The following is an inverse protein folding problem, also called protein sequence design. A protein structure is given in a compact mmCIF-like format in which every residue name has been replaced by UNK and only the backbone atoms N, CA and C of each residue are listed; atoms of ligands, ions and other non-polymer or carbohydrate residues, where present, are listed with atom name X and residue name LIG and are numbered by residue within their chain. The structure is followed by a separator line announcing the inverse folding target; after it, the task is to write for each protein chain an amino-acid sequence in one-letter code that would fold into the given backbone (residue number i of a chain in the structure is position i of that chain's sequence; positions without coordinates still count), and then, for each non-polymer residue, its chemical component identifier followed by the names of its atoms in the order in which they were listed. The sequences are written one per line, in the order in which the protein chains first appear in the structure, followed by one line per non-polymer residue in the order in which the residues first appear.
data_IF_210971905973
#
_entry.id   IF_210971905973
#
_cell.length_a   1.000
_cell.length_b   1.000
_cell.length_c   1.000
_cell.angle_alpha   90.00
_cell.angle_beta   90.00
_cell.angle_gamma   90.00
#
_symmetry.space_group_name_H-M   'P 1'
#
loop_
_entity.id
_entity.type
_entity.pdbx_description
1 polymer ?
#
# COMPACT_ATOMS: atom_id res chain seq x y z
N UNK A 1 -16.96 -3.11 -5.80
CA UNK A 1 -17.76 -4.36 -5.98
C UNK A 1 -17.07 -5.76 -6.34
N UNK A 2 -16.18 -5.55 -6.82
CA UNK A 2 -15.38 -6.76 -6.91
C UNK A 2 -14.64 -7.30 -5.69
N UNK A 3 -14.12 -7.00 -4.65
CA UNK A 3 -13.87 -7.04 -3.37
C UNK A 3 -14.93 -7.65 -2.62
N UNK A 4 -16.06 -6.87 -2.45
CA UNK A 4 -17.59 -7.21 -1.70
C UNK A 4 -17.58 -8.76 -2.19
N UNK A 5 -17.98 -8.71 -3.26
CA UNK A 5 -18.26 -10.07 -4.18
C UNK A 5 -17.17 -11.12 -3.76
N UNK A 6 -16.25 -11.14 -3.63
CA UNK A 6 -15.20 -11.91 -3.72
C UNK A 6 -15.00 -12.43 -2.32
N UNK A 7 -15.29 -11.61 -1.73
CA UNK A 7 -15.36 -11.99 -0.24
C UNK A 7 -16.88 -12.61 0.34
N UNK A 8 -17.94 -12.37 -0.51
CA UNK A 8 -19.30 -12.81 -0.31
C UNK A 8 -19.85 -12.01 0.69
N UNK A 9 -19.69 -10.73 0.75
CA UNK A 9 -20.38 -9.67 1.43
C UNK A 9 -21.37 -8.84 0.83
N UNK A 10 -22.22 -7.92 1.09
CA UNK A 10 -23.22 -7.42 1.10
C UNK A 10 -23.01 -6.47 1.18
N UNK A 11 -23.52 -5.21 0.40
CA UNK A 11 -23.06 -3.47 1.03
C UNK A 11 -23.52 -3.01 2.74
N UNK A 12 -24.98 -3.72 2.61
CA UNK A 12 -25.13 -3.76 4.54
C UNK A 12 -24.87 -4.32 5.70
N UNK A 13 -23.81 -4.98 5.07
CA UNK A 13 -22.83 -5.73 6.33
C UNK A 13 -21.59 -5.18 6.08
N UNK A 14 -21.29 -3.68 5.37
CA UNK A 14 -20.63 -2.75 5.56
C UNK A 14 -20.49 -1.99 6.86
N UNK A 15 -19.65 -2.42 7.81
CA UNK A 15 -19.66 -1.56 8.92
C UNK A 15 -18.30 -0.32 8.94
N UNK A 16 -17.57 0.12 7.87
CA UNK A 16 -16.29 1.26 7.64
C UNK A 16 -15.96 0.57 6.49
N UNK A 17 -15.06 2.26 6.03
CA UNK A 17 -15.09 2.65 4.82
C UNK A 17 -14.02 2.93 5.24
N UNK A 18 -12.19 2.56 4.85
CA UNK A 18 -11.45 3.51 4.58
C UNK A 18 -10.70 3.78 3.47
N UNK A 19 -10.53 4.80 2.85
CA UNK A 19 -9.77 5.02 1.55
C UNK A 19 -9.02 6.08 1.74
N UNK A 20 -7.44 5.76 1.11
CA UNK A 20 -6.65 6.62 1.09
C UNK A 20 -6.18 7.15 -0.68
N UNK A 21 -5.32 7.92 -0.80
CA UNK A 21 -5.15 8.52 -2.09
C UNK A 21 -3.98 9.96 -1.66
N UNK A 22 -3.20 9.53 -2.49
CA UNK A 22 -1.96 10.59 -2.73
C UNK A 22 -2.63 11.91 -3.61
N UNK A 23 -2.50 11.09 -4.85
CA UNK A 23 -3.11 11.99 -6.26
C UNK A 23 -3.81 13.27 -6.24
N UNK A 24 -4.31 13.55 -5.18
CA UNK A 24 -5.37 14.56 -5.27
C UNK A 24 -5.95 14.87 -4.14
N UNK A 25 -6.30 15.80 -3.52
CA UNK A 25 -7.01 16.65 -2.32
C UNK A 25 -8.39 16.50 -3.09
N UNK A 26 -9.60 16.14 -2.75
CA UNK A 26 -11.13 16.20 -3.12
C UNK A 26 -11.69 16.43 -1.91
N UNK A 27 -12.72 17.17 -1.84
CA UNK A 27 -13.83 17.80 -0.79
C UNK A 27 -15.18 17.90 -1.71
N UNK A 28 -16.34 16.63 -1.48
CA UNK A 28 -16.27 15.65 -0.51
C UNK A 28 -15.27 14.83 -0.83
N UNK A 29 -14.55 13.99 0.22
CA UNK A 29 -13.71 12.53 0.16
C UNK A 29 -14.41 11.37 -1.44
N UNK A 30 -13.24 10.81 -1.90
CA UNK A 30 -14.09 9.74 -2.17
C UNK A 30 -15.00 8.98 -1.71
N UNK A 31 -14.45 8.50 -0.42
CA UNK A 31 -15.76 7.79 0.30
C UNK A 31 -17.07 8.44 0.26
N UNK A 32 -17.67 9.48 0.08
CA UNK A 32 -18.89 9.55 -0.44
C UNK A 32 -19.23 9.36 -1.35
N UNK A 33 -18.60 9.54 -2.09
CA UNK A 33 -18.80 8.30 -3.71
C UNK A 33 -19.45 7.36 -4.08
N UNK A 34 -17.86 6.64 -2.87
CA UNK A 34 -18.63 5.07 -2.87
C UNK A 34 -19.27 4.65 -2.14
N UNK A 35 -20.01 5.41 -0.83
CA UNK A 35 -21.03 5.02 -0.45
C UNK A 35 -22.29 5.14 -1.96
N UNK A 36 -22.36 5.79 -1.42
CA UNK A 36 -23.36 6.43 -2.71
C UNK A 36 -23.52 5.10 -4.07
N UNK A 37 -22.63 5.06 -4.51
CA UNK A 37 -22.58 4.20 -5.84
C UNK A 37 -22.50 2.58 -5.43
N UNK A 38 -22.24 2.32 -4.04
CA UNK A 38 -22.01 1.00 -3.48
C UNK A 38 -23.30 0.82 -2.99
N UNK A 39 -24.00 1.71 -2.96
CA UNK A 39 -25.46 1.61 -1.94
C UNK A 39 -24.92 1.14 -0.22
N UNK A 40 -24.06 1.97 0.38
CA UNK A 40 -23.53 1.33 1.52
C UNK A 40 -24.59 2.06 2.87
N UNK A 41 -24.71 1.49 3.81
CA UNK A 41 -24.97 2.12 5.01
C UNK A 41 -24.51 3.43 5.42
N UNK A 42 -25.75 4.62 5.48
CA UNK A 42 -25.62 5.76 5.86
C UNK A 42 -24.67 6.46 6.67
N UNK A 43 -24.56 4.81 7.67
CA UNK A 43 -23.90 4.99 9.37
C UNK A 43 -22.73 4.44 9.60
N UNK A 44 -22.17 3.90 8.17
CA UNK A 44 -20.93 3.38 8.55
C UNK A 44 -20.17 4.02 9.24
N UNK A 45 -19.08 3.82 9.50
CA UNK A 45 -17.50 4.25 10.02
C UNK A 45 -16.24 4.93 9.00
N UNK A 46 -16.35 5.86 8.63
CA UNK A 46 -15.38 6.43 7.20
C UNK A 46 -14.16 7.53 7.51
N UNK A 47 -13.41 7.07 6.86
CA UNK A 47 -12.20 7.70 7.04
C UNK A 47 -11.92 7.70 5.29
N UNK A 48 -11.31 8.94 5.42
CA UNK A 48 -10.37 9.31 3.87
C UNK A 48 -9.04 9.88 4.43
N UNK A 49 -8.02 9.07 4.09
CA UNK A 49 -6.59 9.03 4.21
C UNK A 49 -5.79 9.77 3.59
N UNK A 50 -4.87 10.69 3.94
CA UNK A 50 -4.25 11.58 2.89
C UNK A 50 -3.02 11.50 3.25
N UNK A 51 -1.35 11.99 2.62
CA UNK A 51 -0.30 12.41 3.36
C UNK A 51 0.51 11.44 2.75
N UNK A 52 0.57 10.31 3.59
CA UNK A 52 1.44 8.97 3.33
C UNK A 52 2.06 8.65 1.82
N UNK A 53 1.70 9.26 0.85
CA UNK A 53 2.29 8.44 -0.38
C UNK A 53 1.47 7.19 -0.51
N UNK A 54 2.94 7.02 -1.58
CA UNK A 54 2.88 5.52 -1.86
C UNK A 54 2.96 4.53 -0.89
N UNK A 55 3.51 4.85 0.24
CA UNK A 55 3.26 4.28 1.23
C UNK A 55 1.40 3.86 2.36
N UNK A 56 0.49 4.74 1.89
CA UNK A 56 -0.75 4.61 2.51
C UNK A 56 -1.37 3.52 2.57
N UNK A 57 -1.37 2.61 1.51
CA UNK A 57 -1.92 1.80 1.64
C UNK A 57 -1.64 1.02 3.08
N UNK A 58 -0.67 0.75 3.93
CA UNK A 58 -0.56 -0.16 5.30
C UNK A 58 -1.25 0.39 6.06
N UNK A 59 -0.96 2.02 6.79
CA UNK A 59 -1.79 2.56 7.30
C UNK A 59 -3.41 2.25 7.20
N UNK A 60 -3.26 2.35 5.85
CA UNK A 60 -5.18 2.01 5.88
C UNK A 60 -5.62 0.70 6.23
N UNK A 61 -4.90 -0.17 5.92
CA UNK A 61 -4.93 -1.81 6.54
C UNK A 61 -5.02 -1.85 8.16
N UNK A 62 -3.96 -0.78 8.60
CA UNK A 62 -3.62 -0.53 9.93
C UNK A 62 -4.89 -0.78 10.60
N UNK A 63 -5.64 0.97 10.58
CA UNK A 63 -6.95 1.56 10.92
C UNK A 63 -7.99 0.45 10.20
N UNK A 64 -8.01 -0.32 8.92
CA UNK A 64 -9.01 -0.99 9.00
C UNK A 64 -9.49 -2.44 9.85
N UNK A 65 -8.12 -2.96 10.19
CA UNK A 65 -8.00 -4.04 11.28
C UNK A 65 -8.28 -3.55 12.79
N UNK A 66 -8.10 -2.20 12.77
CA UNK A 66 -8.46 -1.63 14.17
C UNK A 66 -10.04 -1.40 14.80
N UNK A 67 -10.53 -1.15 13.31
CA UNK A 67 -12.19 -0.88 13.06
C UNK A 67 -12.66 -2.17 13.23
N UNK A 68 -12.00 -3.49 12.54
CA UNK A 68 -12.82 -4.38 12.93
C UNK A 68 -12.74 -5.27 14.16
N UNK A 69 -11.42 -5.40 14.68
CA UNK A 69 -12.06 -5.44 16.34
C UNK A 69 -12.72 -4.85 16.67
N UNK A 70 -13.45 -3.39 16.57
CA UNK A 70 -14.30 -2.73 17.66
C UNK A 70 -15.52 -2.94 17.25
N UNK A 71 -15.67 -3.92 16.08
CA UNK A 71 -17.05 -4.03 15.00
C UNK A 71 -18.14 -5.00 15.66
N UNK A 72 -19.19 -5.28 16.05
CA UNK A 72 -19.91 -6.27 16.04
C UNK A 72 -19.95 -7.36 15.08
N UNK A 73 -18.75 -7.50 14.15
CA UNK A 73 -19.27 -8.41 13.64
C UNK A 73 -19.54 -8.27 11.68
N UNK A 74 -19.55 -6.63 11.91
CA UNK A 74 -19.72 -6.08 10.56
C UNK A 74 -18.41 -5.68 9.47
N UNK A 75 -18.23 -6.01 8.32
CA UNK A 75 -16.90 -5.97 7.64
C UNK A 75 -16.54 -4.28 7.11
N UNK A 76 -15.41 -4.66 7.16
CA UNK A 76 -14.36 -3.42 6.85
C UNK A 76 -13.75 -3.37 5.67
N UNK A 77 -14.04 -2.07 4.60
CA UNK A 77 -13.26 -2.34 3.39
C UNK A 77 -12.25 -1.45 3.62
N UNK A 78 -11.25 -1.95 3.29
CA UNK A 78 -9.82 -0.79 2.61
C UNK A 78 -9.47 0.15 1.36
N UNK A 79 -9.67 0.56 1.01
CA UNK A 79 -9.68 1.22 -0.35
C UNK A 79 -8.39 1.85 -0.77
N UNK A 80 -7.45 1.82 -1.76
CA UNK A 80 -6.19 2.38 -2.08
C UNK A 80 -6.60 2.47 -3.56
N UNK A 81 -6.36 3.75 -3.74
CA UNK A 81 -6.92 4.53 -5.54
C UNK A 81 -5.93 5.80 -5.69
N UNK A 82 -5.26 5.60 -6.81
CA UNK A 82 -4.66 6.60 -7.16
C UNK A 82 -5.28 6.97 -8.89
N UNK A 83 -4.96 8.33 -9.07
CA UNK A 83 -5.22 8.74 -10.34
C UNK A 83 -4.12 9.44 -10.98
N UNK A 84 -3.30 8.82 -10.58
CA UNK A 84 -1.56 9.17 -11.75
C UNK A 84 -1.52 10.35 -12.56
N UNK A 85 -2.22 9.54 -13.47
CA UNK A 85 -2.80 10.44 -14.96
C UNK A 85 -3.05 11.74 -14.24
N UNK A 86 -3.59 12.04 -13.46
CA UNK A 86 -4.53 13.36 -13.05
C UNK A 86 -3.04 14.65 -12.66
N UNK A 87 -1.64 13.82 -12.25
CA UNK A 87 -0.43 14.71 -12.14
C UNK A 87 0.23 14.79 -13.43
N UNK A 88 0.04 14.29 -14.66
CA UNK A 88 0.92 13.98 -15.43
C UNK A 88 0.99 15.49 -16.19
N UNK A 89 2.46 16.24 -16.35
CA UNK A 89 2.91 17.47 -16.46
C UNK A 89 3.57 17.25 -17.71
N UNK A 90 3.60 17.88 -18.88
CA UNK A 90 4.52 18.36 -19.72
C UNK A 90 5.58 19.30 -19.17
N UNK A 91 6.56 18.98 -19.22
CA UNK A 91 7.93 19.75 -18.63
C UNK A 91 9.44 19.22 -19.05
N UNK A 92 10.37 20.17 -19.12
CA UNK A 92 11.62 19.76 -19.24
C UNK A 92 12.41 19.90 -18.30
N UNK A 93 11.60 18.76 -17.17
CA UNK A 93 12.20 18.58 -15.95
C UNK A 93 12.49 17.08 -15.42
N UNK A 94 13.32 16.27 -15.55
CA UNK A 94 13.95 15.17 -15.13
C UNK A 94 12.78 14.48 -14.05
N UNK A 95 12.30 15.14 -13.18
CA UNK A 95 11.98 13.99 -12.00
C UNK A 95 10.20 13.89 -12.46
N UNK A 96 9.99 14.88 -13.56
CA UNK A 96 8.38 15.01 -13.99
C UNK A 96 8.76 13.68 -15.03
N UNK A 97 9.57 14.02 -15.76
CA UNK A 97 9.60 12.90 -17.21
C UNK A 97 9.60 11.62 -16.42
N UNK A 98 10.92 11.04 -15.54
CA UNK A 98 10.58 9.99 -14.78
C UNK A 98 9.47 9.62 -13.98
N UNK A 99 8.61 10.36 -13.52
CA UNK A 99 7.14 10.62 -12.88
C UNK A 99 6.18 9.86 -13.75
N UNK A 100 6.24 10.74 -15.22
CA UNK A 100 5.40 10.27 -16.34
C UNK A 100 5.36 9.27 -17.18
N UNK A 101 6.79 8.45 -17.05
CA UNK A 101 7.01 7.45 -17.50
C UNK A 101 7.00 6.14 -16.36
N UNK A 102 7.08 6.60 -15.09
CA UNK A 102 6.80 5.22 -14.26
C UNK A 102 6.10 5.24 -13.29
N UNK A 103 4.38 6.10 -13.38
CA UNK A 103 3.05 6.32 -12.68
C UNK A 103 2.67 5.74 -13.46
N UNK A 104 1.19 4.86 -12.95
CA UNK A 104 0.38 4.88 -13.63
C UNK A 104 -1.17 4.70 -12.62
N UNK A 105 -2.25 4.70 -13.41
CA UNK A 105 -3.22 4.99 -12.46
C UNK A 105 -3.99 3.25 -11.97
N UNK A 106 -4.22 3.36 -11.03
CA UNK A 106 -4.72 2.03 -9.91
C UNK A 106 -5.41 1.90 -8.97
N UNK A 107 -6.21 0.65 -8.86
CA UNK A 107 -7.50 0.95 -7.32
C UNK A 107 -7.43 -0.69 -6.72
N UNK A 108 -6.90 -0.57 -5.58
CA UNK A 108 -7.24 -1.95 -4.89
C UNK A 108 -8.18 -1.87 -3.41
N UNK A 109 -8.78 -3.12 -3.46
CA UNK A 109 -9.21 -3.24 -1.89
C UNK A 109 -9.50 -4.32 -0.99
N UNK A 110 -9.22 -4.19 -0.14
CA UNK A 110 -9.27 -5.20 1.06
C UNK A 110 -10.33 -5.34 1.72
N UNK A 111 -11.15 -6.89 1.90
CA UNK A 111 -12.70 -6.70 2.75
C UNK A 111 -11.67 -7.32 4.07
N UNK A 112 -11.88 -6.88 5.41
CA UNK A 112 -11.26 -7.36 6.67
C UNK A 112 -12.79 -7.43 7.75
N UNK A 113 -12.71 -8.89 7.67
CA UNK A 113 -13.60 -9.60 8.92
C UNK A 113 -12.99 -10.63 9.70
N UNK A 114 -14.46 -10.60 10.81
CA UNK A 114 -13.81 -11.54 12.07
C UNK A 114 -14.29 -13.01 11.50
N UNK A 115 -13.22 -13.68 10.74
CA UNK A 115 -13.77 -15.03 10.18
C UNK A 115 -12.67 -15.87 10.38
N UNK A 116 -12.53 -17.05 9.67
CA UNK A 116 -11.68 -17.78 9.71
C UNK A 116 -11.44 -18.39 8.11
N UNK A 117 -10.22 -18.19 7.37
CA UNK A 117 -9.65 -18.36 6.13
C UNK A 117 -8.99 -16.93 6.02
N UNK A 118 -8.64 -17.16 4.72
CA UNK A 118 -7.76 -15.85 3.61
C UNK A 118 -6.38 -15.29 4.85
N UNK A 119 -6.59 -13.79 4.76
CA UNK A 119 -5.11 -13.52 5.21
C UNK A 119 -5.11 -12.96 6.76
N UNK A 120 -4.48 -13.86 7.14
CA UNK A 120 -4.48 -12.95 9.04
C UNK A 120 -3.06 -11.70 8.86
N UNK A 121 -3.89 -10.67 9.68
CA UNK A 121 -2.94 -9.98 9.64
C UNK A 121 -2.45 -9.70 11.26
N UNK A 122 -1.39 -10.44 11.43
CA UNK A 122 -0.79 -10.51 12.86
C UNK A 122 0.11 -9.38 13.35
N UNK A 123 0.71 -8.29 12.78
CA UNK A 123 0.95 -7.41 12.96
C UNK A 123 1.23 -5.97 12.10
N UNK A 124 1.24 -4.72 12.67
CA UNK A 124 1.90 -3.77 11.07
C UNK A 124 2.95 -2.89 12.12
N UNK A 125 3.93 -1.94 11.42
CA UNK A 125 4.89 -1.46 12.18
C UNK A 125 5.22 -0.21 11.15
N UNK A 126 5.35 0.93 11.23
CA UNK A 126 5.56 2.20 11.06
C UNK A 126 6.87 2.97 11.13
N UNK A 127 7.51 3.16 10.25
CA UNK A 127 9.02 3.98 10.76
C UNK A 127 9.16 4.92 9.67
N UNK A 128 9.27 6.66 10.66
CA UNK A 128 9.50 7.35 10.36
C UNK A 128 10.43 7.96 10.20
N UNK A 129 11.64 9.00 9.21
CA UNK A 129 12.37 9.57 8.53
C UNK A 129 12.26 11.27 8.65
N UNK A 130 11.96 12.01 9.22
CA UNK A 130 11.08 13.20 8.86
C UNK A 130 12.29 14.28 8.33
N UNK A 131 13.62 14.16 8.70
CA UNK A 131 14.92 14.37 8.10
C UNK A 131 14.86 14.28 6.37
N UNK A 132 14.36 12.96 6.10
CA UNK A 132 14.80 12.54 4.49
C UNK A 132 13.42 13.60 4.04
N UNK A 133 12.40 14.09 4.47
CA UNK A 133 11.04 14.29 3.86
C UNK A 133 11.25 15.26 2.62
N UNK A 134 12.17 15.94 2.24
CA UNK A 134 12.54 16.38 0.79
C UNK A 134 12.70 15.40 -0.22
N UNK A 135 13.11 14.33 -0.24
CA UNK A 135 13.29 13.06 -0.93
C UNK A 135 12.21 12.29 -1.78
N UNK A 136 11.03 12.72 -1.35
CA UNK A 136 9.77 12.21 -2.56
C UNK A 136 8.62 13.56 -1.50
N UNK A 137 7.86 13.93 -2.22
CA UNK A 137 7.03 15.07 -2.06
C UNK A 137 6.62 15.45 -3.53
N UNK A 138 5.07 15.55 -2.94
CA UNK A 138 4.19 16.36 -3.70
C UNK A 138 4.34 18.39 -3.26
N UNK A 139 5.07 18.93 -4.59
CA UNK A 139 4.71 20.46 -4.24
C UNK A 139 3.91 21.31 -4.87
N UNK A 140 2.61 22.29 -4.73
CA UNK A 140 2.00 23.34 -5.41
C UNK A 140 2.88 24.16 -5.80
N UNK A 141 2.55 24.23 -7.77
CA UNK A 141 3.29 25.29 -8.17
C UNK A 141 2.55 25.60 -9.50
N UNK A 142 1.65 26.86 -9.36
CA UNK A 142 1.38 27.28 -10.84
C UNK A 142 -0.25 26.67 -10.86
N UNK A 143 -0.84 26.68 -9.60
CA UNK A 143 -2.25 25.25 -9.44
C UNK A 143 -2.13 23.80 -9.33
N UNK A 144 -0.68 23.28 -9.37
CA UNK A 144 -0.36 22.16 -9.81
C UNK A 144 0.19 21.13 -8.86
N UNK A 145 0.06 20.31 -8.95
CA UNK A 145 1.14 18.74 -8.18
C UNK A 145 2.24 18.84 -8.77
N UNK A 146 2.93 19.21 -8.36
CA UNK A 146 4.19 18.63 -9.11
C UNK A 146 5.29 17.41 -8.06
N UNK A 147 5.19 16.16 -8.32
CA UNK A 147 5.99 15.55 -8.14
C UNK A 147 7.59 15.44 -8.03
N UNK A 148 7.97 15.24 -6.78
CA UNK A 148 9.46 15.23 -6.67
C UNK A 148 10.39 14.14 -6.14
N UNK A 149 10.63 13.83 -6.86
CA UNK A 149 11.62 12.42 -6.67
C UNK A 149 13.15 12.88 -6.40
N UNK A 150 14.02 12.44 -5.45
CA UNK A 150 15.56 12.90 -5.18
C UNK A 150 15.93 11.43 -6.36
N UNK A 151 17.13 11.63 -7.03
CA UNK A 151 18.11 10.69 -7.56
C UNK A 151 18.50 9.56 -5.79
N UNK A 152 18.62 10.44 -5.21
CA UNK A 152 19.27 9.16 -4.53
C UNK A 152 17.78 8.63 -3.37
N UNK A 153 16.12 8.97 -3.27
CA UNK A 153 16.01 8.35 -2.87
C UNK A 153 15.90 6.73 -2.46
N UNK A 154 16.56 5.94 -3.40
CA UNK A 154 16.25 4.65 -3.27
C UNK A 154 17.75 4.41 -1.91
N UNK A 155 18.50 5.09 -1.40
CA UNK A 155 19.70 4.73 -0.23
C UNK A 155 18.99 4.90 0.76
N UNK A 156 17.92 6.11 0.62
CA UNK A 156 17.08 5.97 1.92
C UNK A 156 16.09 5.31 2.58
N UNK A 157 15.41 5.34 1.42
CA UNK A 157 14.16 4.34 1.54
C UNK A 157 14.84 2.74 1.72
N UNK A 158 15.58 2.01 1.58
CA UNK A 158 16.39 0.77 1.79
C UNK A 158 16.32 1.05 3.13
N UNK A 159 17.40 1.45 4.12
CA UNK A 159 17.18 2.04 5.77
C UNK A 159 16.21 1.94 6.09
N UNK A 160 15.00 2.69 5.64
CA UNK A 160 13.76 2.72 6.55
C UNK A 160 13.04 1.48 6.51
N UNK A 161 13.30 1.19 5.12
CA UNK A 161 12.46 -0.59 5.12
C UNK A 161 13.00 -1.34 5.83
N UNK A 162 13.85 -1.50 5.60
CA UNK A 162 15.02 -2.57 6.80
C UNK A 162 14.71 -2.44 8.11
N UNK A 163 14.15 -1.30 8.44
CA UNK A 163 13.83 -0.65 9.97
C UNK A 163 12.84 -1.23 10.39
N UNK A 164 11.76 -1.09 9.84
CA UNK A 164 10.54 -1.55 9.98
C UNK A 164 10.30 -2.87 9.72
N UNK A 165 10.63 -3.61 8.67
CA UNK A 165 10.97 -5.00 8.70
C UNK A 165 11.49 -5.68 9.98
N UNK A 166 12.75 -5.30 10.23
CA UNK A 166 13.83 -5.79 11.28
C UNK A 166 12.59 -5.45 12.86
N UNK A 167 12.23 -4.36 13.06
CA UNK A 167 10.82 -4.11 14.17
C UNK A 167 10.08 -5.10 14.18
N UNK A 168 9.46 -5.41 12.58
CA UNK A 168 8.19 -6.68 13.02
C UNK A 168 9.07 -8.23 13.56
N UNK A 169 10.00 -8.40 13.04
CA UNK A 169 10.67 -9.97 12.76
C UNK A 169 11.18 -9.89 14.36
N UNK A 170 11.58 -8.83 15.06
CA UNK A 170 12.03 -9.02 16.63
C UNK A 170 10.83 -8.93 17.21
N UNK A 171 9.60 -8.29 17.15
CA UNK A 171 8.56 -8.57 17.88
C UNK A 171 8.15 -10.19 18.12
N UNK A 172 8.05 -10.63 16.74
CA UNK A 172 7.62 -11.61 16.65
C UNK A 172 8.32 -12.87 17.07
N UNK A 173 9.88 -12.36 17.06
CA UNK A 173 10.85 -13.64 17.41
C UNK A 173 11.13 -14.89 16.12
N UNK A 174 10.98 -14.00 14.93
CA UNK A 174 10.70 -13.89 13.28
C UNK A 174 12.60 -14.34 13.28
N UNK A 175 12.73 -14.95 11.84
CA UNK A 175 13.99 -14.73 11.40
C UNK A 175 14.00 -14.60 9.88
N UNK A 176 14.26 -14.11 9.31
CA UNK A 176 14.38 -13.59 7.62
C UNK A 176 13.49 -14.54 6.32
N UNK A 177 14.21 -15.79 7.32
CA UNK A 177 14.41 -17.23 6.50
C UNK A 177 12.53 -17.62 7.13
N UNK A 178 12.24 -17.20 7.47
CA UNK A 178 10.83 -18.06 7.82
C UNK A 178 9.93 -17.12 6.95
N UNK A 179 9.95 -15.80 5.95
CA UNK A 179 9.22 -15.27 5.27
C UNK A 179 9.30 -15.70 4.49
N UNK A 180 8.38 -16.86 3.42
CA UNK A 180 8.86 -16.79 2.11
C UNK A 180 8.16 -16.37 1.14
N UNK A 181 7.19 -15.24 1.84
CA UNK A 181 6.45 -14.63 0.71
C UNK A 181 6.99 -12.52 1.05
N UNK A 182 7.18 -11.95 -0.47
CA UNK A 182 7.26 -10.60 0.00
C UNK A 182 6.96 -9.42 -1.11
N UNK A 183 6.25 -9.08 -0.45
CA UNK A 183 4.93 -7.89 -1.17
C UNK A 183 5.25 -6.47 -1.37
N UNK A 184 6.26 -6.30 -1.99
CA UNK A 184 7.03 -4.81 -2.20
C UNK A 184 6.61 -4.05 -2.54
N UNK A 185 6.17 -2.59 -2.03
CA UNK A 185 6.05 -1.83 -2.93
C UNK A 185 6.84 -1.31 -4.23
N UNK A 186 6.40 -0.80 -5.53
CA UNK A 186 7.13 -1.06 -6.60
C UNK A 186 7.69 0.14 -6.91
N UNK A 187 8.06 0.98 -6.05
CA UNK A 187 8.79 2.24 -6.43
C UNK A 187 9.54 2.67 -7.71
N UNK A 188 10.18 1.85 -8.53
CA UNK A 188 10.79 1.43 -9.82
C UNK A 188 12.00 0.63 -9.48
N UNK A 189 12.95 -0.42 -10.28
CA UNK A 189 13.69 -1.64 -10.24
C UNK A 189 14.87 -0.80 -9.38
N UNK A 190 15.47 0.46 -9.25
CA UNK A 190 16.43 0.88 -8.28
C UNK A 190 16.29 0.75 -6.88
N UNK A 191 14.74 0.82 -6.76
CA UNK A 191 14.20 0.92 -5.65
C UNK A 191 14.10 -0.93 -4.64
N UNK A 192 13.49 -1.63 -5.75
CA UNK A 192 13.01 -3.26 -5.59
C UNK A 192 14.77 -3.64 -5.00
N UNK A 193 15.95 -3.61 -6.15
CA UNK A 193 17.59 -3.84 -6.13
C UNK A 193 17.69 -3.47 -4.24
N UNK A 194 17.81 -2.13 -4.38
CA UNK A 194 18.41 -1.64 -3.01
C UNK A 194 17.83 -2.16 -1.49
N UNK A 195 16.57 -2.30 -2.00
CA UNK A 195 15.54 -3.08 -0.71
C UNK A 195 16.14 -4.33 -0.60
N UNK A 196 16.08 -5.24 -1.68
CA UNK A 196 16.37 -6.56 -1.96
C UNK A 196 17.66 -7.22 -1.46
N UNK A 197 19.09 -6.13 -1.91
CA UNK A 197 20.35 -5.87 -1.11
C UNK A 197 20.46 -5.65 0.22
N UNK A 198 19.94 -4.49 0.87
CA UNK A 198 19.69 -4.10 2.31
C UNK A 198 19.44 -5.37 2.93
N UNK A 199 17.91 -5.90 2.96
CA UNK A 199 17.24 -6.90 3.71
C UNK A 199 18.06 -8.56 3.34
N UNK A 200 18.74 -8.78 1.94
CA UNK A 200 19.57 -9.40 2.14
C UNK A 200 18.13 -10.61 1.33
N UNK A 201 16.92 -10.58 0.44
CA UNK A 201 16.44 -11.22 -0.72
C UNK A 201 16.68 -11.56 -1.69
N UNK A 202 16.28 -12.63 -1.75
CA UNK A 202 16.74 -13.04 -3.29
C UNK A 202 15.89 -12.41 -4.26
N UNK A 203 16.60 -13.18 -5.72
CA UNK A 203 15.19 -12.33 -6.99
C UNK A 203 14.50 -13.14 -7.14
N UNK A 204 14.09 -14.45 -6.70
CA UNK A 204 12.78 -15.28 -6.66
C UNK A 204 11.59 -14.36 -5.16
N UNK A 205 11.61 -14.26 -4.74
CA UNK A 205 10.79 -13.20 -3.51
C UNK A 205 10.64 -12.04 -3.69
N UNK A 206 11.69 -11.20 -4.80
CA UNK A 206 11.28 -10.37 -5.23
C UNK A 206 10.58 -10.07 -6.59
N UNK A 207 10.34 -11.40 -6.84
CA UNK A 207 10.03 -11.54 -9.05
C UNK A 207 8.78 -10.65 -9.09
N UNK A 208 7.65 -11.43 -8.00
CA UNK A 208 6.15 -10.64 -8.10
C UNK A 208 6.18 -9.23 -8.09
N UNK A 209 7.36 -8.47 -7.64
CA UNK A 209 7.37 -7.06 -7.60
C UNK A 209 7.46 -6.59 -8.67
N UNK A 210 8.27 -7.15 -9.31
CA UNK A 210 9.16 -7.10 -10.72
C UNK A 210 8.13 -7.26 -11.82
N UNK A 211 7.17 -8.49 -11.92
CA UNK A 211 6.48 -8.67 -12.51
C UNK A 211 5.20 -7.10 -12.62
N UNK A 212 4.79 -7.31 -11.47
CA UNK A 212 3.77 -6.11 -11.14
C UNK A 212 4.44 -4.91 -11.70
N UNK A 213 5.75 -4.34 -11.34
CA UNK A 213 5.98 -3.24 -11.76
C UNK A 213 6.77 -3.21 -13.50
N UNK A 214 6.48 -3.92 -14.72
CA UNK A 214 6.80 -4.56 -15.73
C UNK A 214 5.13 -4.60 -16.09
N UNK A 215 4.33 -4.68 -15.61
CA UNK A 215 2.55 -4.89 -16.30
C UNK A 215 2.29 -3.38 -15.84
N UNK A 216 1.97 -3.16 -14.80
CA UNK A 216 1.12 -1.57 -14.69
C UNK A 216 1.80 -0.58 -14.22
N UNK A 217 3.65 -1.11 -14.03
CA UNK A 217 4.29 0.56 -13.00
C UNK A 217 3.87 0.38 -12.08
N UNK A 218 3.90 1.92 -11.45
CA UNK A 218 4.23 2.50 -10.05
C UNK A 218 2.83 2.80 -10.18
N UNK A 219 1.55 2.15 -9.23
CA UNK A 219 0.39 2.73 -9.25
C UNK A 219 0.04 3.36 -7.77
N UNK A 220 1.69 3.57 -7.10
CA UNK A 220 1.39 4.36 -5.85
C UNK A 220 0.92 3.66 -4.85
N UNK A 221 -0.21 3.91 -3.82
CA UNK A 221 -0.70 3.18 -3.04
C UNK A 221 -0.99 1.94 -3.32
N UNK A 222 -1.93 1.47 -4.16
CA UNK A 222 -2.21 0.16 -4.68
C UNK A 222 -1.14 -1.06 -4.99
N UNK A 223 -0.29 -0.92 -5.48
CA UNK A 223 0.61 -1.06 -6.24
C UNK A 223 1.00 -2.86 -5.04
N UNK A 224 1.60 -2.51 -3.60
CA UNK A 224 1.85 -3.39 -2.81
C UNK A 224 0.42 -4.15 -2.50
N UNK A 225 -0.82 -4.15 -3.05
CA UNK A 225 -1.70 -4.92 -3.48
C UNK A 225 -1.48 -5.98 -4.36
N UNK A 226 -1.32 -5.16 -5.36
CA UNK A 226 -1.26 -5.69 -6.76
C UNK A 226 -0.02 -7.20 -6.28
N UNK A 227 1.03 -6.89 -5.96
CA UNK A 227 1.98 -7.75 -5.54
C UNK A 227 1.66 -8.78 -4.68
N UNK A 228 0.83 -8.51 -3.46
CA UNK A 228 0.23 -9.53 -2.61
C UNK A 228 -0.86 -10.23 -3.76
N UNK A 229 -1.47 -9.65 -4.08
CA UNK A 229 -2.47 -10.78 -5.20
C UNK A 229 -1.88 -11.52 -6.03
N UNK A 230 -0.40 -11.12 -6.79
CA UNK A 230 0.34 -11.95 -7.52
C UNK A 230 0.70 -13.05 -6.33
N UNK A 231 1.11 -12.83 -5.62
CA UNK A 231 1.46 -13.82 -4.64
C UNK A 231 0.72 -14.99 -4.58
N UNK A 232 -0.47 -14.89 -3.86
CA UNK A 232 -1.66 -15.29 -3.58
C UNK A 232 -2.05 -16.43 -4.89
N UNK A 233 -1.97 -15.93 -5.87
CA UNK A 233 -2.27 -16.86 -6.98
C UNK A 233 -1.26 -17.54 -7.70
N UNK A 234 0.19 -17.07 -7.95
CA UNK A 234 0.92 -18.07 -7.76
C UNK A 234 1.41 -19.31 -6.63
N UNK A 235 0.24 -19.19 -5.43
CA UNK A 235 0.46 -20.47 -4.89
C UNK A 235 1.07 -20.17 -2.96
N UNK A 236 0.52 -19.23 -2.73
CA UNK A 236 1.03 -19.09 -1.37
C UNK A 236 0.17 -20.12 -0.28
N UNK A 237 0.85 -20.94 0.49
CA UNK A 237 0.19 -22.47 1.38
C UNK A 237 -0.23 -21.89 2.48
N UNK A 238 -0.70 -22.58 2.28
CA UNK A 238 -1.97 -22.22 4.27
C UNK A 238 -0.73 -22.17 4.96
N UNK A 239 -0.56 -21.98 6.19
CA UNK A 239 0.74 -21.49 7.29
C UNK A 239 1.49 -20.67 6.65
N UNK A 240 1.86 -20.03 5.74
CA UNK A 240 2.92 -19.39 5.41
C UNK A 240 2.81 -17.73 5.72
N UNK A 241 4.01 -17.19 5.81
CA UNK A 241 3.86 -15.96 6.23
C UNK A 241 4.36 -14.99 5.10
N UNK A 242 3.47 -13.78 4.91
CA UNK A 242 4.05 -12.75 3.96
C UNK A 242 4.41 -11.40 4.62
N UNK A 243 5.63 -10.81 4.01
CA UNK A 243 5.74 -9.25 4.78
C UNK A 243 5.39 -8.30 3.39
N UNK A 244 4.22 -7.79 3.86
CA UNK A 244 4.22 -6.52 2.77
C UNK A 244 5.18 -5.57 3.35
N UNK A 245 5.43 -4.77 2.60
CA UNK A 245 6.35 -3.55 2.74
C UNK A 245 5.84 -2.11 1.81
N UNK A 246 5.63 -1.06 2.15
CA UNK A 246 5.48 -0.13 1.29
C UNK A 246 5.80 1.08 2.09
N UNK A 247 6.40 2.41 1.29
CA UNK A 247 7.48 3.44 2.06
C UNK A 247 6.29 5.01 0.81
N UNK A 248 7.14 5.76 1.51
CA UNK A 248 5.99 6.89 0.88
C UNK A 248 6.70 8.18 1.51
N UNK A 249 5.82 9.70 1.61
CA UNK A 249 6.04 10.62 1.68
C UNK A 249 6.07 10.19 3.18
N UNK A 250 6.99 11.72 3.77
CA UNK A 250 7.26 11.80 4.95
C UNK A 250 8.19 11.98 5.47
N UNK A 251 9.99 11.04 4.97
CA UNK A 251 9.74 10.09 4.26
C UNK A 251 9.44 8.66 5.21
N UNK A 252 8.32 7.90 4.92
CA UNK A 252 8.06 6.64 5.60
C UNK A 252 8.06 5.19 4.91
N UNK A 253 8.64 4.69 6.00
CA UNK A 253 8.44 3.07 5.35
C UNK A 253 7.19 2.13 6.45
N UNK A 254 6.20 1.24 6.16
CA UNK A 254 5.22 0.95 6.34
C UNK A 254 5.26 -0.54 6.16
N UNK A 255 5.23 -1.52 7.29
CA UNK A 255 5.43 -3.07 6.75
C UNK A 255 4.15 -3.48 8.12
N UNK A 256 3.79 -4.81 7.16
CA UNK A 256 2.46 -5.77 7.49
C UNK A 256 2.89 -6.81 7.58
N UNK A 257 2.58 -7.94 8.27
CA UNK A 257 3.28 -9.30 8.70
C UNK A 257 1.77 -10.24 9.07
N UNK A 258 1.86 -10.68 7.52
CA UNK A 258 0.40 -11.53 7.28
C UNK A 258 0.66 -13.30 7.33
N UNK A 259 -0.29 -14.19 7.63
CA UNK A 259 -0.60 -15.53 7.64
C UNK A 259 -0.92 -15.85 6.61
N UNK A 260 -0.92 -16.55 5.64
CA UNK A 260 -1.90 -17.64 5.05
C UNK A 260 -3.20 -18.45 6.31
N UNK A 261 -4.06 -18.66 5.89
CA UNK A 261 -5.02 -19.22 7.12
C UNK A 261 -6.19 -20.15 6.69
#
# INVERSE_FOLDING_TARGET
MKALNGAGINADEVAGLIVNTCTGYICPGISTYLIEKLGLSRNIRVYDLLGAGCGGAIPNIQIADALMKQSDGGAIVSVSVEICSATFQMADNLSLIVSNVLFGDGAAAAVLRQQQGGLEIIDTASYFVPEDREHIRYVHKNGQLHNQLSVTLHTHIRKAAAQVVNSLLSRHSLQMAEIPHWALHTGGDKIIDSIKDEIGLSEEQVAAARSVLSDYGNMSSPTVFFVLNKLIETGMKKGDLCMMVAFGAGLSAHACLLRNV
#
